data_IF_789256205862
#
_entry.id   IF_789256205862
#
_cell.length_a   1.000
_cell.length_b   1.000
_cell.length_c   1.000
_cell.angle_alpha   90.00
_cell.angle_beta   90.00
_cell.angle_gamma   90.00
#
_symmetry.space_group_name_H-M   'P 1'
#
loop_
_entity.id
_entity.type
_entity.pdbx_description
1 polymer ?
#
# COMPACT_ATOMS: atom_id res chain seq x y z
N UNK A 1 22.02 -35.66 70.95
CA UNK A 1 20.88 -35.66 70.84
C UNK A 1 19.87 -34.50 70.66
N UNK A 2 19.42 -34.93 69.62
CA UNK A 2 17.84 -35.01 69.82
C UNK A 2 17.09 -34.28 70.93
N UNK A 3 16.22 -33.45 70.09
CA UNK A 3 15.10 -33.09 70.18
C UNK A 3 13.99 -32.16 69.22
N UNK A 4 13.37 -32.70 67.98
CA UNK A 4 12.22 -32.23 67.32
C UNK A 4 11.05 -32.62 68.27
N UNK A 5 10.02 -31.61 68.85
CA UNK A 5 8.94 -31.61 69.18
C UNK A 5 8.04 -30.50 68.99
N UNK A 6 7.37 -29.62 68.12
CA UNK A 6 6.28 -29.84 67.31
C UNK A 6 5.44 -29.19 68.86
N UNK A 7 4.70 -27.77 68.66
CA UNK A 7 3.28 -27.69 68.86
C UNK A 7 2.60 -26.60 68.22
N UNK A 8 2.31 -26.79 67.14
CA UNK A 8 0.79 -27.23 66.44
C UNK A 8 0.16 -26.20 67.45
N UNK A 9 -0.47 -25.00 66.75
CA UNK A 9 -0.90 -24.46 67.04
C UNK A 9 -2.62 -24.38 65.95
N UNK A 10 -3.73 -24.77 66.98
CA UNK A 10 -4.95 -25.44 66.19
C UNK A 10 -5.99 -24.51 65.51
N UNK A 11 -6.04 -24.77 64.52
CA UNK A 11 -6.94 -24.43 62.93
C UNK A 11 -8.24 -24.54 63.62
N UNK A 12 -9.22 -23.70 63.40
CA UNK A 12 -10.53 -23.79 63.97
C UNK A 12 -11.44 -24.40 62.72
N UNK A 13 -11.69 -25.87 62.86
CA UNK A 13 -13.19 -26.54 62.33
C UNK A 13 -14.00 -25.55 62.31
N UNK A 14 -14.26 -24.93 60.83
CA UNK A 14 -15.51 -24.41 60.72
C UNK A 14 -16.42 -25.71 60.08
N UNK A 15 -17.33 -26.50 60.24
CA UNK A 15 -18.22 -27.04 59.95
C UNK A 15 -19.74 -26.13 59.50
N UNK A 16 -19.90 -25.78 58.08
CA UNK A 16 -20.87 -25.95 58.05
C UNK A 16 -21.30 -26.73 56.39
N UNK A 17 -21.83 -27.39 56.75
CA UNK A 17 -22.90 -28.43 55.30
C UNK A 17 -23.21 -27.28 54.60
N UNK A 18 -23.73 -28.04 53.41
CA UNK A 18 -24.42 -26.61 52.66
C UNK A 18 -24.58 -27.05 50.95
N UNK A 19 -25.35 -28.28 51.11
CA UNK A 19 -25.94 -28.77 49.57
C UNK A 19 -25.46 -28.24 48.24
N UNK A 20 -24.61 -29.47 47.66
CA UNK A 20 -25.12 -29.37 45.90
C UNK A 20 -26.67 -29.87 45.75
N UNK A 21 -26.57 -30.10 44.35
CA UNK A 21 -26.45 -29.06 43.11
C UNK A 21 -27.62 -29.02 42.84
N UNK A 22 -28.22 -27.74 41.82
CA UNK A 22 -29.44 -27.90 41.57
C UNK A 22 -28.76 -26.57 39.81
N UNK A 23 -28.44 -27.46 38.93
CA UNK A 23 -28.95 -27.09 37.72
C UNK A 23 -29.70 -25.61 37.43
N UNK A 24 -28.12 -24.82 36.71
CA UNK A 24 -28.30 -23.80 36.01
C UNK A 24 -28.14 -24.16 34.61
N UNK A 25 -28.40 -25.59 34.05
CA UNK A 25 -27.81 -25.71 32.45
C UNK A 25 -28.96 -26.32 31.92
N UNK A 26 -29.80 -25.18 32.08
CA UNK A 26 -31.08 -24.63 31.47
C UNK A 26 -31.34 -23.34 30.63
N UNK A 27 -30.18 -22.11 30.92
CA UNK A 27 -30.89 -20.55 30.44
C UNK A 27 -30.15 -20.50 28.79
N UNK A 28 -28.96 -21.28 28.83
CA UNK A 28 -28.20 -21.00 27.23
C UNK A 28 -28.72 -22.13 25.98
N UNK A 29 -29.52 -22.63 26.01
CA UNK A 29 -30.36 -23.54 24.99
C UNK A 29 -31.09 -22.28 23.83
N UNK A 30 -31.25 -21.36 24.69
CA UNK A 30 -32.72 -20.73 23.63
C UNK A 30 -31.90 -19.22 22.34
N UNK A 31 -30.80 -19.21 23.48
CA UNK A 31 -29.58 -18.21 22.35
C UNK A 31 -29.18 -18.41 21.60
N UNK A 32 -28.34 -20.21 21.43
CA UNK A 32 -28.15 -21.06 20.53
C UNK A 32 -28.84 -21.24 19.41
N UNK A 33 -30.17 -21.54 19.31
CA UNK A 33 -31.10 -21.72 18.53
C UNK A 33 -31.88 -20.56 17.95
N UNK A 34 -31.29 -19.42 18.02
CA UNK A 34 -31.86 -17.90 17.59
C UNK A 34 -30.33 -17.85 15.96
N UNK A 35 -29.51 -18.39 16.48
CA UNK A 35 -28.10 -17.26 16.01
C UNK A 35 -28.11 -18.81 14.06
N UNK A 36 -28.68 -20.39 14.51
CA UNK A 36 -28.54 -21.03 13.30
C UNK A 36 -29.65 -20.97 12.48
N UNK A 37 -31.04 -20.34 12.83
CA UNK A 37 -31.76 -19.67 12.19
C UNK A 37 -32.01 -18.43 11.24
N UNK A 38 -31.04 -17.77 11.73
CA UNK A 38 -30.28 -16.33 10.71
C UNK A 38 -30.00 -16.56 9.45
N UNK A 39 -28.50 -17.95 9.94
CA UNK A 39 -27.75 -18.03 8.36
C UNK A 39 -28.60 -18.91 7.69
N UNK A 40 -29.88 -19.46 7.93
CA UNK A 40 -30.64 -20.01 7.04
C UNK A 40 -31.10 -19.75 5.88
N UNK A 41 -31.54 -18.53 5.82
CA UNK A 41 -32.24 -17.61 5.05
C UNK A 41 -30.88 -16.46 4.15
N UNK A 42 -29.95 -16.48 4.13
CA UNK A 42 -28.80 -16.19 3.20
C UNK A 42 -28.56 -16.95 2.09
N UNK A 43 -29.86 -16.00 1.19
CA UNK A 43 -29.97 -16.25 -0.22
C UNK A 43 -28.96 -16.93 -1.22
N UNK A 44 -29.88 -18.26 -1.94
CA UNK A 44 -29.20 -19.05 -2.82
C UNK A 44 -29.09 -17.83 -4.23
N UNK A 45 -27.45 -18.07 -4.06
CA UNK A 45 -27.13 -17.18 -5.67
C UNK A 45 -28.38 -17.64 -7.24
N UNK A 46 -29.68 -17.27 -6.97
CA UNK A 46 -29.90 -17.77 -8.47
C UNK A 46 -29.13 -17.36 -9.70
N UNK A 47 -28.32 -17.51 -10.33
CA UNK A 47 -27.76 -17.72 -11.54
C UNK A 47 -29.17 -17.67 -12.65
N UNK A 48 -29.80 -16.62 -13.34
CA UNK A 48 -30.37 -17.13 -14.06
C UNK A 48 -29.50 -17.08 -15.37
N UNK A 49 -29.65 -18.21 -16.54
CA UNK A 49 -29.28 -18.10 -17.10
C UNK A 49 -29.89 -17.07 -18.43
N UNK A 50 -28.96 -16.32 -19.14
CA UNK A 50 -29.42 -15.64 -19.77
C UNK A 50 -29.77 -16.44 -21.10
N UNK A 51 -30.92 -17.48 -21.95
CA UNK A 51 -31.33 -17.48 -22.56
C UNK A 51 -32.34 -16.96 -23.11
N UNK A 52 -32.42 -15.62 -23.23
CA UNK A 52 -33.04 -15.05 -24.24
C UNK A 52 -32.92 -15.84 -25.87
N UNK A 53 -33.76 -16.13 -26.37
CA UNK A 53 -34.10 -16.53 -27.65
C UNK A 53 -34.38 -14.67 -28.33
N UNK A 54 -33.78 -14.61 -29.32
CA UNK A 54 -34.23 -13.77 -30.12
C UNK A 54 -32.99 -12.89 -30.19
N UNK A 55 -31.60 -12.97 -30.80
CA UNK A 55 -31.62 -12.07 -32.42
C UNK A 55 -30.86 -10.82 -32.69
N UNK A 56 -30.00 -11.20 -33.18
CA UNK A 56 -28.72 -10.11 -33.67
C UNK A 56 -28.34 -9.06 -32.86
N UNK A 57 -27.32 -8.83 -32.06
CA UNK A 57 -26.27 -7.89 -32.38
C UNK A 57 -25.04 -8.28 -33.05
N UNK A 58 -24.85 -7.28 -34.21
CA UNK A 58 -23.64 -8.09 -35.09
C UNK A 58 -22.27 -7.67 -34.68
N UNK A 59 -22.08 -8.20 -33.57
CA UNK A 59 -20.76 -8.46 -32.97
C UNK A 59 -19.66 -8.38 -34.16
N UNK A 60 -19.12 -7.40 -34.99
CA UNK A 60 -18.49 -7.78 -36.43
C UNK A 60 -17.20 -8.77 -35.89
N UNK A 61 -17.39 -9.87 -36.79
CA UNK A 61 -16.37 -10.99 -36.67
C UNK A 61 -15.36 -10.54 -37.43
N UNK A 62 -14.05 -10.53 -36.37
CA UNK A 62 -12.50 -9.82 -36.73
C UNK A 62 -11.98 -11.15 -37.98
N UNK A 63 -12.53 -10.25 -38.79
CA UNK A 63 -11.78 -11.28 -40.33
C UNK A 63 -10.22 -11.54 -39.79
N UNK A 64 -9.80 -12.38 -39.56
CA UNK A 64 -8.41 -12.78 -39.51
C UNK A 64 -7.81 -13.22 -40.82
N UNK A 65 -7.57 -11.74 -41.70
CA UNK A 65 -6.87 -11.16 -42.86
C UNK A 65 -5.44 -12.07 -42.98
N UNK A 66 -5.29 -13.46 -43.31
CA UNK A 66 -4.12 -13.85 -43.51
C UNK A 66 -3.95 -13.39 -44.83
N UNK A 67 -2.07 -12.79 -45.23
CA UNK A 67 -1.77 -12.59 -46.27
C UNK A 67 -1.80 -11.12 -47.40
N UNK A 68 -1.76 -10.10 -46.65
CA UNK A 68 -0.67 -8.79 -48.41
C UNK A 68 -0.16 -8.36 -47.93
N UNK A 69 0.70 -8.36 -49.19
CA UNK A 69 2.10 -7.35 -49.01
C UNK A 69 1.79 -6.55 -48.44
N UNK A 70 3.50 -5.43 -48.45
CA UNK A 70 3.22 -4.22 -47.78
C UNK A 70 2.95 -3.20 -48.46
N UNK A 71 1.93 -2.09 -48.09
CA UNK A 71 1.81 -1.33 -49.05
C UNK A 71 2.41 0.12 -47.83
N UNK A 72 3.18 0.75 -49.19
CA UNK A 72 3.57 1.77 -48.48
C UNK A 72 2.81 2.78 -47.50
N UNK A 73 3.43 3.20 -46.43
CA UNK A 73 2.87 4.27 -45.68
C UNK A 73 2.21 5.51 -46.57
N UNK A 74 1.36 6.15 -46.22
CA UNK A 74 1.29 7.62 -46.53
C UNK A 74 2.35 8.48 -45.96
N UNK A 75 2.82 9.41 -46.34
CA UNK A 75 3.64 10.38 -45.57
C UNK A 75 2.60 11.45 -45.22
N UNK A 76 2.02 11.53 -43.79
CA UNK A 76 1.28 12.46 -43.08
C UNK A 76 2.57 13.85 -42.77
N UNK A 77 3.04 14.79 -43.09
CA UNK A 77 3.67 15.71 -42.42
C UNK A 77 2.82 16.42 -41.62
N UNK A 78 2.34 16.12 -40.37
CA UNK A 78 1.85 16.87 -39.75
C UNK A 78 3.18 18.23 -39.14
N UNK A 79 3.62 18.99 -38.76
CA UNK A 79 4.27 20.17 -38.43
C UNK A 79 4.04 20.24 -37.39
N UNK A 80 4.49 20.16 -35.94
CA UNK A 80 4.12 20.82 -35.22
C UNK A 80 4.74 22.25 -34.83
N UNK A 81 4.08 23.14 -35.58
CA UNK A 81 4.49 24.60 -35.33
C UNK A 81 3.32 25.56 -33.77
N UNK A 82 4.30 25.61 -33.35
CA UNK A 82 3.77 26.28 -31.47
C UNK A 82 2.86 27.87 -32.09
N UNK A 83 1.60 27.43 -31.72
CA UNK A 83 0.75 28.32 -31.47
C UNK A 83 0.93 29.83 -31.44
N UNK A 84 0.88 30.77 -31.67
CA UNK A 84 1.67 32.25 -31.23
C UNK A 84 1.11 32.61 -29.94
N UNK A 85 1.61 32.80 -28.87
CA UNK A 85 0.74 33.30 -26.95
C UNK A 85 -0.38 34.82 -27.69
N UNK A 86 -1.53 34.54 -27.18
CA UNK A 86 -2.29 35.66 -26.74
C UNK A 86 -1.63 36.84 -26.25
N UNK A 87 -1.82 38.17 -27.04
CA UNK A 87 -1.90 39.38 -26.05
C UNK A 87 -2.48 40.01 -25.19
N UNK A 88 -2.21 40.36 -24.33
CA UNK A 88 -2.88 40.65 -23.35
C UNK A 88 -2.78 39.88 -21.57
N UNK A 89 -2.75 39.01 -21.46
CA UNK A 89 -2.31 38.75 -20.42
C UNK A 89 -1.53 38.99 -19.01
N UNK A 90 -1.76 40.36 -18.51
CA UNK A 90 -0.71 40.57 -17.11
C UNK A 90 -0.80 39.34 -16.25
N UNK A 91 0.34 39.03 -15.65
CA UNK A 91 0.77 37.79 -14.43
C UNK A 91 0.17 38.53 -13.24
N UNK A 92 -0.73 38.09 -12.48
CA UNK A 92 -1.02 38.85 -11.08
C UNK A 92 0.46 38.14 -10.35
N UNK A 93 0.42 39.36 -9.59
CA UNK A 93 1.78 39.35 -8.73
C UNK A 93 1.42 38.11 -7.44
N UNK A 94 2.50 37.49 -7.43
CA UNK A 94 2.25 36.38 -6.34
C UNK A 94 2.86 36.92 -5.18
N UNK A 95 2.32 36.59 -3.92
CA UNK A 95 3.32 37.12 -2.75
C UNK A 95 4.71 35.79 -2.38
N UNK A 96 5.88 36.71 -2.05
CA UNK A 96 6.50 35.83 -1.81
C UNK A 96 6.76 35.83 -0.31
N UNK A 97 7.06 34.40 -0.09
CA UNK A 97 7.73 33.52 0.90
C UNK A 97 7.40 32.26 1.43
N UNK A 98 7.81 31.01 0.34
CA UNK A 98 7.43 29.70 0.70
C UNK A 98 8.65 29.03 1.44
N UNK A 99 8.15 28.59 2.39
CA UNK A 99 9.02 27.66 3.62
C UNK A 99 10.53 27.12 2.33
N UNK A 100 11.43 27.05 3.14
CA UNK A 100 12.92 26.82 2.39
C UNK A 100 12.95 25.08 1.92
N UNK A 101 11.94 24.70 2.22
CA UNK A 101 11.67 23.46 1.66
C UNK A 101 11.31 23.12 0.36
N UNK A 102 10.69 24.41 -0.16
CA UNK A 102 9.94 24.33 -1.23
C UNK A 102 10.36 25.71 -2.12
N UNK A 103 11.56 26.14 -2.13
CA UNK A 103 12.13 27.18 -2.79
C UNK A 103 12.47 26.01 -4.34
N UNK A 104 11.86 26.74 -4.95
CA UNK A 104 11.69 26.56 -6.60
C UNK A 104 13.27 25.76 -7.13
N UNK A 105 13.38 24.67 -7.79
CA UNK A 105 14.63 24.50 -7.55
C UNK A 105 15.75 25.17 -8.63
N UNK A 106 16.85 25.28 -7.94
CA UNK A 106 17.58 26.14 -8.63
C UNK A 106 17.82 26.03 -10.02
N UNK A 107 18.56 26.59 -11.21
CA UNK A 107 18.66 25.76 -12.16
C UNK A 107 20.67 25.70 -11.94
N UNK A 108 20.58 24.12 -11.67
CA UNK A 108 21.56 23.15 -11.06
C UNK A 108 21.92 22.37 -9.92
N UNK A 109 20.33 22.71 -9.50
CA UNK A 109 19.77 21.73 -8.25
C UNK A 109 19.71 20.31 -8.92
N UNK A 110 20.08 19.50 -8.56
CA UNK A 110 20.04 18.18 -9.48
C UNK A 110 18.78 17.51 -8.84
N UNK A 111 18.04 16.55 -10.25
CA UNK A 111 17.19 15.79 -9.68
C UNK A 111 16.43 15.25 -8.34
N UNK A 112 15.61 15.02 -8.02
CA UNK A 112 15.41 13.85 -7.00
C UNK A 112 16.17 12.88 -7.49
N UNK A 113 17.21 12.58 -6.44
CA UNK A 113 18.06 11.35 -6.23
C UNK A 113 16.71 10.22 -6.84
N UNK A 114 17.63 9.70 -7.84
CA UNK A 114 17.33 8.62 -8.22
C UNK A 114 17.93 7.77 -6.99
N UNK A 115 17.88 6.84 -6.84
CA UNK A 115 18.79 6.42 -5.70
C UNK A 115 19.66 5.14 -6.06
N UNK A 116 20.77 5.67 -6.02
CA UNK A 116 22.13 4.51 -7.07
C UNK A 116 21.54 3.24 -6.85
N UNK A 117 20.69 2.84 -6.11
CA UNK A 117 20.29 1.15 -6.10
C UNK A 117 19.39 0.83 -7.01
N UNK A 118 18.50 1.69 -7.12
CA UNK A 118 17.08 1.31 -8.47
C UNK A 118 17.16 2.49 -9.21
N UNK A 119 17.29 1.95 -10.78
CA UNK A 119 17.39 2.71 -11.74
C UNK A 119 16.35 3.46 -12.15
N UNK A 120 16.48 4.69 -12.30
CA UNK A 120 15.62 5.33 -13.11
C UNK A 120 14.09 4.61 -13.76
N UNK A 121 14.34 3.67 -14.40
CA UNK A 121 13.18 2.82 -14.94
C UNK A 121 12.58 2.52 -14.06
N UNK A 122 13.14 1.56 -13.18
CA UNK A 122 12.55 0.68 -12.04
C UNK A 122 12.12 1.68 -10.87
N UNK A 123 12.34 2.88 -10.68
CA UNK A 123 11.81 3.75 -10.20
C UNK A 123 10.73 4.57 -10.86
N UNK A 124 10.15 4.21 -12.10
CA UNK A 124 8.75 4.95 -12.22
C UNK A 124 7.35 3.75 -11.84
N UNK A 125 7.95 2.71 -12.09
CA UNK A 125 6.79 1.25 -11.20
C UNK A 125 6.91 1.66 -10.04
N UNK A 126 8.26 1.55 -8.90
CA UNK A 126 8.21 2.26 -7.44
C UNK A 126 7.91 2.81 -6.99
N UNK A 127 7.76 4.14 -7.75
CA UNK A 127 7.63 5.18 -7.17
C UNK A 127 6.04 5.51 -6.79
N UNK A 128 4.92 4.94 -7.40
CA UNK A 128 3.43 4.43 -6.89
C UNK A 128 3.09 3.85 -5.99
N UNK A 129 3.98 2.09 -5.38
CA UNK A 129 3.71 1.65 -4.45
C UNK A 129 4.22 2.89 -3.46
N UNK A 130 5.55 3.18 -3.48
CA UNK A 130 5.69 4.05 -2.25
C UNK A 130 4.40 4.94 -1.35
N UNK A 131 4.10 5.57 -2.49
CA UNK A 131 3.29 7.08 -2.52
C UNK A 131 2.48 6.27 -1.66
N UNK A 132 1.73 5.10 -1.94
CA UNK A 132 0.54 4.16 -1.84
C UNK A 132 0.87 3.45 0.12
N UNK A 133 1.86 2.71 0.42
CA UNK A 133 2.43 2.41 1.30
C UNK A 133 2.57 3.72 2.56
N UNK A 134 3.48 4.98 2.02
CA UNK A 134 3.40 6.46 3.08
C UNK A 134 1.99 6.63 3.71
N UNK A 135 0.99 6.45 2.14
CA UNK A 135 -0.40 6.92 2.61
C UNK A 135 -1.30 6.27 3.12
N UNK A 136 -0.93 4.90 3.53
CA UNK A 136 -1.57 4.10 4.50
C UNK A 136 -1.51 4.17 5.72
N UNK A 137 -2.47 4.37 6.56
CA UNK A 137 -2.90 5.27 8.27
C UNK A 137 -2.16 3.80 9.25
N UNK A 138 -1.61 2.90 8.29
CA UNK A 138 -1.40 2.08 9.76
C UNK A 138 0.09 1.79 9.47
N UNK A 139 0.67 1.69 10.39
CA UNK A 139 2.38 1.22 10.20
C UNK A 139 2.48 -0.33 9.84
N UNK A 140 3.65 0.00 9.13
CA UNK A 140 4.25 -2.02 8.65
C UNK A 140 2.75 -1.98 6.97
N UNK A 141 2.20 -1.14 6.66
CA UNK A 141 1.66 -1.32 5.32
C UNK A 141 2.66 -1.43 4.62
N UNK A 142 2.47 -3.18 3.70
CA UNK A 142 4.04 -3.02 2.68
C UNK A 142 2.70 -2.98 1.48
N UNK A 143 3.56 -2.27 0.58
CA UNK A 143 2.82 -2.48 -0.85
C UNK A 143 3.65 -3.11 -1.74
N UNK A 144 3.78 -4.18 -2.82
CA UNK A 144 4.37 -4.83 -3.69
C UNK A 144 4.54 -3.53 -5.35
N UNK A 145 5.86 -3.82 -6.01
CA UNK A 145 5.74 -3.50 -6.80
C UNK A 145 6.65 -4.30 -8.22
N UNK A 146 6.42 -4.26 -9.32
CA UNK A 146 7.22 -4.89 -10.39
C UNK A 146 7.55 -3.80 -11.45
N UNK A 147 8.28 -4.32 -11.92
CA UNK A 147 9.17 -3.40 -13.28
C UNK A 147 9.12 -4.55 -14.54
N UNK A 148 8.02 -4.93 -15.29
CA UNK A 148 7.71 -6.32 -16.32
C UNK A 148 8.72 -6.15 -17.49
N UNK A 149 9.65 -4.87 -18.12
CA UNK A 149 10.46 -4.32 -18.65
C UNK A 149 12.12 -4.79 -18.22
N UNK A 150 12.54 -4.77 -17.17
CA UNK A 150 13.55 -5.06 -16.09
C UNK A 150 13.48 -6.19 -15.96
N UNK A 151 12.28 -6.85 -15.30
CA UNK A 151 11.95 -7.51 -14.47
C UNK A 151 12.32 -7.51 -13.26
N UNK A 152 12.60 -5.71 -12.48
CA UNK A 152 12.77 -5.92 -11.15
C UNK A 152 11.31 -5.98 -10.40
N UNK A 153 11.68 -6.53 -9.21
CA UNK A 153 10.28 -6.23 -8.19
C UNK A 153 11.02 -5.82 -6.59
N UNK A 154 9.76 -5.80 -5.91
CA UNK A 154 10.19 -5.57 -4.58
C UNK A 154 8.48 -5.21 -3.74
N UNK A 155 9.13 -4.28 -2.37
CA UNK A 155 8.18 -3.78 -1.66
C UNK A 155 8.45 -2.33 -1.10
N UNK A 156 7.39 -1.56 -0.50
CA UNK A 156 7.73 -0.45 0.53
C UNK A 156 6.96 -0.62 1.30
N UNK A 157 7.59 -0.43 2.80
CA UNK A 157 6.96 -1.09 4.23
C UNK A 157 7.06 0.39 5.09
N UNK A 158 5.68 0.55 5.22
CA UNK A 158 6.08 2.20 6.26
C UNK A 158 6.24 1.85 7.76
N UNK A 159 8.00 2.37 8.16
CA UNK A 159 8.64 1.56 8.98
C UNK A 159 7.95 2.48 10.79
N UNK A 160 7.22 3.32 10.32
CA UNK A 160 6.47 4.00 11.38
C UNK A 160 5.40 5.06 11.11
N UNK A 161 4.74 5.49 12.22
CA UNK A 161 3.61 7.14 11.79
C UNK A 161 5.07 7.78 11.76
N UNK A 162 3.57 8.69 10.51
CA UNK A 162 4.47 10.01 9.82
C UNK A 162 5.03 11.12 10.94
N UNK A 163 5.82 12.23 10.80
CA UNK A 163 6.59 12.55 11.61
C UNK A 163 6.68 13.85 10.35
N UNK A 164 6.13 15.57 11.45
CA UNK A 164 6.45 16.43 10.90
C UNK A 164 7.82 16.81 10.65
N UNK A 165 8.71 16.83 9.66
CA UNK A 165 9.96 17.38 9.84
C UNK A 165 10.30 18.75 8.55
N UNK A 166 11.25 19.55 8.82
CA UNK A 166 10.83 20.90 8.05
C UNK A 166 9.78 21.53 7.99
N UNK A 167 8.68 21.20 8.20
CA UNK A 167 7.52 22.06 8.04
C UNK A 167 6.49 20.68 6.85
N UNK A 168 7.38 18.98 6.66
CA UNK A 168 6.42 18.64 5.51
C UNK A 168 6.18 17.35 6.67
N UNK A 169 5.40 16.40 6.39
CA UNK A 169 4.99 15.36 6.78
C UNK A 169 6.09 13.95 6.03
N UNK A 170 7.06 13.76 7.00
CA UNK A 170 7.90 12.43 6.34
C UNK A 170 7.42 11.09 7.06
N UNK A 171 7.98 10.21 6.26
CA UNK A 171 7.64 9.26 7.10
C UNK A 171 8.61 8.13 7.05
N UNK A 172 9.73 7.27 7.89
CA UNK A 172 10.35 6.42 7.65
C UNK A 172 9.56 5.26 6.13
N UNK A 173 10.80 4.61 5.42
CA UNK A 173 10.03 3.25 4.94
C UNK A 173 11.48 2.32 5.30
N UNK A 174 11.05 0.89 5.25
CA UNK A 174 11.78 -0.06 4.45
C UNK A 174 11.83 -0.13 3.03
N UNK A 175 12.19 -0.81 2.51
CA UNK A 175 11.94 -1.50 1.30
C UNK A 175 12.78 -2.88 0.61
N UNK A 176 12.36 -3.45 -0.04
CA UNK A 176 13.16 -4.65 -0.62
C UNK A 176 13.37 -4.05 -2.22
N UNK A 177 14.44 -4.60 -2.68
CA UNK A 177 14.74 -4.32 -3.99
C UNK A 177 15.08 -5.58 -5.02
N UNK A 178 15.15 -6.61 -5.51
CA UNK A 178 15.17 -7.60 -6.25
C UNK A 178 14.95 -7.36 -7.84
N UNK A 179 16.37 -7.11 -8.62
CA UNK A 179 16.90 -7.33 -10.00
C UNK A 179 18.48 -8.33 -10.16
N UNK A 180 18.26 -8.94 -11.43
CA UNK A 180 19.37 -9.60 -11.90
C UNK A 180 19.58 -10.56 -10.97
N UNK A 181 18.63 -10.68 -10.28
CA UNK A 181 19.24 -12.23 -9.48
C UNK A 181 19.47 -11.80 -7.74
N UNK A 182 20.08 -10.57 -7.81
CA UNK A 182 20.34 -9.78 -6.40
C UNK A 182 19.70 -9.18 -5.96
N UNK A 183 19.37 -9.69 -4.29
CA UNK A 183 18.30 -8.80 -3.32
C UNK A 183 19.12 -7.62 -2.61
N UNK A 184 18.65 -6.52 -2.32
CA UNK A 184 18.59 -5.49 -1.89
C UNK A 184 17.90 -4.98 -0.53
N UNK A 185 18.18 -4.88 0.58
CA UNK A 185 17.55 -4.35 1.66
C UNK A 185 17.47 -2.56 1.25
N UNK A 186 16.67 -1.94 1.23
CA UNK A 186 16.86 -0.26 1.49
C UNK A 186 15.98 0.24 2.19
N UNK A 187 16.18 1.35 3.08
CA UNK A 187 15.76 2.29 4.18
C UNK A 187 15.60 3.81 3.70
N UNK A 188 14.89 4.35 3.93
CA UNK A 188 14.82 6.12 3.74
C UNK A 188 13.43 6.43 4.28
N UNK A 189 13.20 7.61 3.79
CA UNK A 189 11.94 8.31 4.15
C UNK A 189 11.90 9.19 3.10
N UNK A 190 10.41 8.89 2.84
CA UNK A 190 9.40 9.86 2.26
C UNK A 190 8.55 11.21 2.74
N UNK A 191 8.83 12.07 1.94
CA UNK A 191 7.88 13.59 2.18
C UNK A 191 6.73 13.62 1.65
N UNK A 192 5.55 13.90 2.21
CA UNK A 192 4.26 14.56 1.70
C UNK A 192 4.58 15.66 1.32
N UNK A 193 4.24 16.25 -0.47
CA UNK A 193 4.98 17.70 -0.91
C UNK A 193 3.58 18.20 -0.84
N UNK A 194 3.54 19.79 -1.19
CA UNK A 194 2.21 20.71 -1.21
C UNK A 194 1.62 20.07 -1.99
N UNK A 195 1.68 19.62 -3.38
CA UNK A 195 0.78 18.67 -4.11
C UNK A 195 0.41 17.63 -3.19
N UNK A 196 0.61 16.56 -2.14
CA UNK A 196 -0.53 16.19 -1.10
C UNK A 196 -0.15 14.54 -1.68
N UNK A 197 1.04 14.26 -2.55
CA UNK A 197 1.99 12.96 -2.92
C UNK A 197 2.63 12.81 -2.00
N UNK A 198 3.64 11.75 -1.91
CA UNK A 198 4.87 11.25 -1.20
C UNK A 198 5.76 11.19 -2.24
N UNK A 199 6.86 11.74 -1.64
CA UNK A 199 8.00 11.37 -2.79
C UNK A 199 8.97 11.20 -1.69
N UNK A 200 10.43 9.93 -2.48
CA UNK A 200 11.37 9.74 -1.57
C UNK A 200 12.08 10.63 -1.58
N UNK A 201 12.74 11.46 -0.01
CA UNK A 201 13.76 12.06 -0.15
C UNK A 201 15.16 11.64 0.22
N UNK A 202 15.14 10.70 1.21
CA UNK A 202 16.74 9.45 0.89
C UNK A 202 16.30 8.25 0.75
N UNK A 203 17.06 7.43 -0.13
CA UNK A 203 16.75 5.83 0.14
C UNK A 203 18.38 5.95 0.35
N UNK A 204 18.70 4.70 1.07
CA UNK A 204 19.82 4.10 1.27
C UNK A 204 19.99 2.19 1.37
N UNK A 205 20.77 2.00 1.18
CA UNK A 205 20.90 0.53 0.88
C UNK A 205 20.94 0.26 2.60
N UNK A 206 20.14 -0.61 3.56
CA UNK A 206 20.73 -1.17 4.83
C UNK A 206 21.11 -2.59 4.56
N UNK A 207 22.64 -2.89 4.40
CA UNK A 207 23.09 -3.72 4.82
C UNK A 207 24.33 -3.65 4.19
N UNK A 208 25.97 -2.89 4.78
CA UNK A 208 27.03 -2.91 5.12
C UNK A 208 27.69 -1.86 5.93
N UNK A 209 27.45 -2.75 7.02
CA UNK A 209 28.70 -2.61 8.08
C UNK A 209 30.29 -2.61 7.58
N UNK A 210 30.52 -1.46 7.26
CA UNK A 210 31.86 -1.45 7.13
C UNK A 210 32.52 -2.05 8.11
N UNK A 211 33.12 -3.20 8.55
CA UNK A 211 34.36 -3.74 9.48
C UNK A 211 35.42 -3.35 9.06
#
# INVERSE_FOLDING_TARGET
>A
MRSLDQRQRAVPISTRAGLGPRATLRRNAAAAFAIVAAFACAGCSVSYPLFGKDDDIPTGSIARSDAAAPQPAPADKVSRAPLAPIEGAAPAAAPSAAPSAYAAPQPGAAAPASPSTLTPDDWSYARGALGLAMGAEAANASVPWANPDSGAYGSFTASSAPVIENGATCRPFAASHSAGGREQRLEGTACRTAAGHWEAVSIRTSGGRAS
#
